data_IF_348820059825
#
_entry.id   IF_348820059825
#
_cell.length_a   1.000
_cell.length_b   1.000
_cell.length_c   1.000
_cell.angle_alpha   90.00
_cell.angle_beta   90.00
_cell.angle_gamma   90.00
#
_symmetry.space_group_name_H-M   'P 1'
#
loop_
_entity.id
_entity.type
_entity.pdbx_description
1 polymer ?
#
# COMPACT_ATOMS: atom_id res chain seq x y z
N UNK A 1 0.60 8.30 -24.00
CA UNK A 1 1.19 8.58 -22.43
C UNK A 1 1.19 7.30 -22.42
N UNK A 2 2.28 6.20 -21.25
CA UNK A 2 2.27 4.91 -21.07
C UNK A 2 2.22 4.91 -19.26
N UNK A 3 1.03 5.07 -18.64
CA UNK A 3 0.61 5.02 -16.84
C UNK A 3 1.19 3.92 -16.75
N UNK A 4 2.53 4.48 -16.05
CA UNK A 4 3.40 4.01 -14.83
C UNK A 4 2.39 4.08 -13.53
N UNK A 5 1.62 3.05 -13.56
CA UNK A 5 0.79 2.75 -12.30
C UNK A 5 1.41 1.96 -11.04
N UNK A 6 2.16 2.51 -10.40
CA UNK A 6 2.46 1.54 -9.12
C UNK A 6 1.04 2.46 -7.96
N UNK A 7 0.19 1.54 -7.05
CA UNK A 7 -0.37 1.67 -6.28
C UNK A 7 0.05 0.47 -4.51
N UNK A 8 0.30 0.93 -3.89
CA UNK A 8 0.28 0.53 -2.45
C UNK A 8 -1.78 -0.06 -2.16
N UNK A 9 -2.00 -0.73 -2.17
CA UNK A 9 -3.51 -0.99 -2.22
C UNK A 9 -3.90 -0.94 -0.51
N UNK A 10 -4.58 0.15 -0.04
CA UNK A 10 -5.20 0.17 1.10
C UNK A 10 -4.64 0.16 2.69
N UNK A 11 -4.92 0.49 3.98
CA UNK A 11 -4.39 0.59 4.75
C UNK A 11 -4.63 -0.24 5.80
N UNK A 12 -3.44 -0.97 6.27
CA UNK A 12 -3.12 -1.96 7.26
C UNK A 12 -3.64 -1.24 8.67
N UNK A 13 -4.97 -1.47 9.22
CA UNK A 13 -5.37 -1.36 10.44
C UNK A 13 -5.61 -2.44 11.46
N UNK A 14 -4.64 -2.75 12.25
CA UNK A 14 -5.12 -4.24 13.06
C UNK A 14 -5.94 -3.79 13.98
N UNK A 15 -7.07 -3.53 14.19
CA UNK A 15 -8.34 -3.05 15.27
C UNK A 15 -7.81 -4.45 16.55
N UNK A 16 -7.19 -4.01 17.03
CA UNK A 16 -6.32 -5.53 17.65
C UNK A 16 -7.62 -6.28 18.78
N UNK A 17 -7.78 -7.87 18.23
CA UNK A 17 -7.97 -8.69 18.51
C UNK A 17 -7.39 -9.80 17.73
N UNK A 18 -6.92 -10.69 18.89
CA UNK A 18 -5.53 -11.38 18.67
C UNK A 18 -5.35 -12.32 17.17
N UNK A 19 -4.54 -11.44 16.53
CA UNK A 19 -3.36 -12.50 15.60
C UNK A 19 -2.91 -13.79 16.11
N UNK A 20 -3.54 -14.60 15.13
CA UNK A 20 -3.00 -16.06 15.55
C UNK A 20 -2.87 -16.30 13.77
N UNK A 21 -1.68 -16.58 13.54
CA UNK A 21 -1.58 -16.59 12.12
C UNK A 21 -0.85 -17.75 12.38
N UNK A 22 -1.67 -18.89 12.12
CA UNK A 22 -1.58 -20.58 12.02
C UNK A 22 -2.98 -21.07 12.86
N UNK A 23 -3.56 -20.04 13.11
CA UNK A 23 -5.39 -20.28 14.20
C UNK A 23 -6.14 -21.58 12.62
N UNK A 24 -6.17 -23.05 13.35
CA UNK A 24 -7.67 -24.01 12.47
C UNK A 24 -8.61 -22.67 12.70
N UNK A 25 -9.87 -23.10 11.45
CA UNK A 25 -11.13 -23.02 11.40
C UNK A 25 -11.96 -22.55 12.27
N UNK A 26 -11.80 -23.12 13.21
CA UNK A 26 -12.77 -22.92 14.60
C UNK A 26 -12.28 -21.61 15.50
N UNK A 27 -11.05 -21.20 15.49
CA UNK A 27 -11.01 -20.24 15.97
C UNK A 27 -10.50 -18.69 15.19
N UNK A 28 -10.68 -19.18 13.87
CA UNK A 28 -10.65 -17.96 12.43
C UNK A 28 -12.19 -17.74 12.91
N UNK A 29 -13.25 -18.52 13.24
CA UNK A 29 -14.68 -18.14 13.53
C UNK A 29 -14.55 -17.11 14.90
N UNK A 30 -14.13 -18.26 15.50
CA UNK A 30 -14.33 -17.02 17.10
C UNK A 30 -14.11 -15.95 16.90
N UNK A 31 -12.53 -15.59 16.12
CA UNK A 31 -12.11 -13.93 15.64
C UNK A 31 -12.97 -13.48 15.71
N UNK A 32 -13.69 -13.87 14.21
CA UNK A 32 -14.52 -13.37 13.27
C UNK A 32 -16.02 -12.88 14.31
N UNK A 33 -16.21 -14.16 15.21
CA UNK A 33 -17.55 -13.41 16.21
C UNK A 33 -16.83 -12.60 17.31
N UNK A 34 -15.56 -12.71 18.09
CA UNK A 34 -15.55 -11.65 18.64
C UNK A 34 -15.61 -9.99 17.59
N UNK A 35 -15.28 -9.96 16.97
CA UNK A 35 -14.94 -9.08 16.59
C UNK A 35 -16.51 -8.28 15.79
N UNK A 36 -17.30 -9.20 15.33
CA UNK A 36 -18.97 -8.89 15.23
C UNK A 36 -19.83 -8.54 16.58
N UNK A 37 -19.18 -8.73 17.70
CA UNK A 37 -19.76 -8.08 19.24
C UNK A 37 -19.26 -6.83 18.81
N UNK A 38 -18.12 -6.78 18.47
CA UNK A 38 -17.76 -4.66 18.79
C UNK A 38 -18.80 -4.37 17.39
N UNK A 39 -18.63 -4.43 16.20
CA UNK A 39 -19.21 -3.88 15.08
C UNK A 39 -18.97 -4.83 14.28
N UNK A 40 -20.15 -5.27 13.31
CA UNK A 40 -20.03 -5.96 11.65
C UNK A 40 -18.97 -5.69 11.24
N UNK A 41 -18.64 -4.11 11.30
CA UNK A 41 -17.38 -3.77 10.34
C UNK A 41 -16.04 -4.32 10.44
N UNK A 42 -15.98 -3.83 12.21
CA UNK A 42 -14.62 -4.45 12.54
C UNK A 42 -14.39 -6.23 12.47
N UNK A 43 -15.54 -7.19 11.75
CA UNK A 43 -15.36 -8.35 11.25
C UNK A 43 -15.07 -8.22 9.77
N UNK A 44 -15.54 -7.24 9.57
CA UNK A 44 -15.21 -7.22 7.87
C UNK A 44 -14.11 -6.91 7.33
N UNK A 45 -13.26 -5.82 8.41
CA UNK A 45 -12.07 -5.27 8.46
C UNK A 45 -10.94 -6.26 8.63
N UNK A 46 -11.33 -7.09 9.73
CA UNK A 46 -10.47 -8.37 9.36
C UNK A 46 -10.63 -9.60 8.70
N UNK A 47 -11.67 -9.08 8.26
CA UNK A 47 -11.93 -10.54 7.02
C UNK A 47 -10.76 -9.71 5.59
N UNK A 48 -11.69 -8.66 5.41
CA UNK A 48 -9.94 -8.10 4.43
C UNK A 48 -8.76 -8.07 4.33
N UNK A 49 -8.05 -7.82 5.91
CA UNK A 49 -6.58 -7.80 6.56
C UNK A 49 -5.59 -8.67 5.56
N UNK A 50 -6.02 -10.36 5.35
CA UNK A 50 -5.02 -10.79 4.84
C UNK A 50 -4.93 -10.49 3.79
N UNK A 51 -5.79 -10.40 2.91
CA UNK A 51 -5.96 -9.78 1.51
C UNK A 51 -5.50 -8.66 0.67
N UNK A 52 -5.36 -7.88 1.48
CA UNK A 52 -4.91 -6.03 2.09
C UNK A 52 -3.36 -6.77 2.32
N UNK A 53 -2.75 -7.12 2.83
CA UNK A 53 -1.65 -7.69 3.59
C UNK A 53 -0.71 -8.31 2.22
N UNK A 54 -1.56 -9.33 1.84
CA UNK A 54 -1.33 -10.00 0.44
C UNK A 54 -0.79 -9.51 -0.23
N UNK A 55 -1.24 -8.02 -0.92
CA UNK A 55 -1.45 -7.70 -2.26
C UNK A 55 -0.18 -6.19 -2.04
N UNK A 56 -0.26 -5.78 -1.19
CA UNK A 56 0.64 -4.97 -0.41
C UNK A 56 2.27 -4.69 -0.47
N UNK A 57 2.27 -6.67 0.16
CA UNK A 57 3.75 -6.51 -0.13
C UNK A 57 4.11 -7.28 -1.29
N UNK A 58 3.31 -7.52 -2.21
CA UNK A 58 3.61 -8.26 -3.29
C UNK A 58 3.90 -7.22 -4.82
N UNK A 59 2.53 -6.77 -4.92
CA UNK A 59 1.71 -6.33 -6.13
C UNK A 59 2.82 -4.76 -6.69
N UNK A 60 2.83 -4.13 -4.98
CA UNK A 60 3.66 -3.42 -6.04
C UNK A 60 5.45 -3.22 -6.60
N UNK A 61 5.87 -4.35 -5.97
CA UNK A 61 7.31 -4.51 -5.71
C UNK A 61 7.50 -5.45 -7.64
N UNK A 62 6.45 -6.26 -7.80
CA UNK A 62 5.97 -7.27 -8.95
C UNK A 62 5.85 -5.88 -9.93
N UNK A 63 5.25 -4.79 -9.97
CA UNK A 63 5.01 -4.06 -10.86
C UNK A 63 5.85 -3.29 -11.43
N UNK A 64 6.89 -2.77 -10.39
CA UNK A 64 8.24 -2.28 -10.30
C UNK A 64 8.90 -2.64 -11.43
N UNK A 65 9.02 -4.08 -11.34
CA UNK A 65 10.25 -5.12 -11.84
C UNK A 65 9.75 -5.17 -13.33
N UNK A 66 8.41 -5.75 -13.64
CA UNK A 66 8.26 -5.77 -14.68
C UNK A 66 7.90 -4.41 -15.73
N UNK A 67 7.69 -3.69 -14.93
CA UNK A 67 8.16 -2.18 -15.89
C UNK A 67 9.42 -2.02 -15.98
N UNK A 68 10.29 -2.30 -15.48
CA UNK A 68 11.75 -2.07 -15.65
C UNK A 68 12.16 -3.07 -16.64
N UNK A 69 11.61 -4.37 -16.62
CA UNK A 69 11.81 -5.19 -17.78
C UNK A 69 11.70 -4.83 -19.01
N UNK A 70 10.45 -4.34 -19.10
CA UNK A 70 9.72 -3.51 -20.26
C UNK A 70 10.33 -2.53 -20.72
N UNK A 71 10.57 -1.67 -20.10
CA UNK A 71 11.35 -0.63 -20.47
C UNK A 71 12.66 -0.32 -19.38
N UNK A 72 13.50 -1.05 -20.08
CA UNK A 72 15.59 -1.22 -19.73
C UNK A 72 15.83 0.46 -19.86
N UNK A 73 15.82 0.53 -18.83
CA UNK A 73 16.93 2.12 -17.98
C UNK A 73 18.03 1.55 -18.10
N UNK A 74 19.23 2.27 -18.18
CA UNK A 74 20.62 2.40 -18.34
C UNK A 74 20.70 1.80 -16.61
N UNK A 75 21.34 1.09 -16.32
CA UNK A 75 21.90 1.13 -14.97
C UNK A 75 22.22 2.56 -14.39
N UNK A 76 21.24 3.25 -13.90
CA UNK A 76 22.12 4.47 -12.75
C UNK A 76 23.25 4.03 -12.11
N UNK A 77 24.37 5.07 -11.98
CA UNK A 77 25.48 4.94 -11.34
C UNK A 77 25.07 4.68 -9.92
N UNK A 78 26.00 3.55 -9.15
CA UNK A 78 25.53 3.14 -8.11
C UNK A 78 26.03 4.71 -7.32
N UNK A 79 25.50 5.07 -6.98
CA UNK A 79 25.74 6.22 -6.38
C UNK A 79 24.27 6.36 -5.19
N UNK A 80 24.79 7.73 -4.29
CA UNK A 80 23.76 8.20 -3.17
C UNK A 80 22.40 8.28 -3.64
N UNK A 81 22.26 8.58 -5.01
CA UNK A 81 20.72 8.88 -5.37
C UNK A 81 20.34 7.64 -5.89
N UNK A 82 20.95 6.54 -6.45
CA UNK A 82 20.39 5.41 -6.50
C UNK A 82 19.93 4.49 -5.42
N UNK A 83 20.99 4.87 -4.18
CA UNK A 83 20.50 4.21 -2.59
C UNK A 83 18.94 4.82 -2.05
N UNK A 84 19.28 6.22 -2.08
CA UNK A 84 18.04 6.72 -2.16
C UNK A 84 16.80 6.30 -2.27
N UNK A 85 16.83 5.81 -4.05
CA UNK A 85 15.74 5.26 -4.73
C UNK A 85 15.14 3.89 -4.33
N UNK A 86 15.88 3.05 -3.27
CA UNK A 86 15.37 2.10 -2.66
C UNK A 86 14.94 2.16 -1.51
N UNK A 87 15.16 3.55 -0.95
CA UNK A 87 14.25 3.85 0.41
C UNK A 87 12.62 4.20 -0.02
N UNK A 88 11.82 4.28 -0.88
CA UNK A 88 10.78 5.01 -1.36
C UNK A 88 10.08 3.53 -0.93
N UNK A 89 10.20 2.40 -1.00
CA UNK A 89 8.81 1.38 -0.31
C UNK A 89 10.01 0.29 0.76
N UNK A 90 9.13 0.34 2.02
CA UNK A 90 10.23 -0.17 3.28
C UNK A 90 9.20 -2.02 3.37
N UNK A 91 8.30 -2.52 2.30
CA UNK A 91 7.82 -3.82 2.68
C UNK A 91 8.86 -4.82 2.44
N UNK A 92 9.92 -4.30 2.17
CA UNK A 92 10.95 -5.38 1.58
C UNK A 92 12.16 -6.44 2.94
N UNK A 93 11.58 -6.91 3.58
CA UNK A 93 11.72 -7.81 4.95
C UNK A 93 12.61 -9.63 4.04
N UNK A 94 11.44 -9.61 2.80
CA UNK A 94 12.03 -10.50 2.21
C UNK A 94 12.93 -10.92 0.94
N UNK A 95 14.00 -11.96 0.78
CA UNK A 95 15.27 -11.42 0.45
C UNK A 95 14.43 -12.16 -1.12
N UNK A 96 13.02 -12.63 -1.22
CA UNK A 96 12.84 -12.86 -2.45
C UNK A 96 11.30 -12.85 -2.36
N UNK A 97 10.52 -13.00 -3.37
CA UNK A 97 8.54 -13.01 -3.76
C UNK A 97 8.15 -14.27 -3.29
N UNK A 98 9.26 -15.18 -3.92
CA UNK A 98 8.66 -16.67 -3.36
C UNK A 98 8.50 -16.86 -1.98
N UNK A 99 8.99 -16.19 -1.06
CA UNK A 99 9.39 -16.45 0.50
C UNK A 99 7.82 -16.00 0.77
N UNK A 100 7.87 -14.30 0.29
CA UNK A 100 6.40 -13.29 0.54
C UNK A 100 5.27 -13.64 0.35
N UNK A 101 5.18 -14.83 -0.60
CA UNK A 101 4.07 -15.47 -1.34
C UNK A 101 3.67 -16.30 -0.51
N UNK A 102 4.69 -17.37 0.15
CA UNK A 102 4.50 -18.40 1.04
C UNK A 102 4.43 -17.92 2.60
N UNK A 103 4.32 -16.38 2.53
CA UNK A 103 4.18 -15.74 4.20
C UNK A 103 3.08 -15.16 3.90
N UNK A 104 2.66 -14.23 2.98
CA UNK A 104 1.12 -13.71 3.40
C UNK A 104 0.49 -14.21 2.03
N UNK A 105 0.87 -14.41 1.02
CA UNK A 105 -0.69 -15.00 -0.04
C UNK A 105 -0.27 -16.68 -0.42
N UNK A 106 -0.32 -17.11 1.16
CA UNK A 106 0.10 -18.85 1.19
C UNK A 106 -1.70 -19.22 1.58
N UNK A 107 -2.22 -20.37 1.54
CA UNK A 107 -3.03 -21.35 2.02
C UNK A 107 -4.15 -20.43 2.93
N UNK A 108 -5.27 -20.23 2.62
CA UNK A 108 -6.37 -20.04 3.35
C UNK A 108 -6.46 -18.38 3.55
N UNK A 109 -5.46 -17.68 3.17
CA UNK A 109 -5.32 -16.17 3.33
C UNK A 109 -6.73 -15.77 2.66
N UNK A 110 -7.89 -16.16 1.86
CA UNK A 110 -9.13 -15.69 1.66
C UNK A 110 -10.31 -16.30 2.84
N UNK A 111 -9.45 -17.44 3.85
CA UNK A 111 -10.55 -18.09 4.77
C UNK A 111 -11.34 -16.93 5.44
N UNK A 112 -11.18 -15.97 6.00
CA UNK A 112 -11.87 -15.25 6.98
C UNK A 112 -12.88 -14.36 5.96
N UNK A 113 -12.37 -14.08 4.78
CA UNK A 113 -13.49 -13.47 4.12
C UNK A 113 -14.70 -14.79 3.46
N UNK A 114 -14.49 -15.76 3.07
CA UNK A 114 -15.09 -17.22 3.13
C UNK A 114 -16.20 -17.50 4.21
N UNK A 115 -15.31 -17.49 5.28
CA UNK A 115 -16.01 -17.89 6.67
C UNK A 115 -16.89 -16.60 6.81
N UNK A 116 -16.82 -15.46 6.89
CA UNK A 116 -17.59 -14.60 7.23
C UNK A 116 -18.85 -13.97 6.08
N UNK A 117 -18.61 -14.96 4.69
CA UNK A 117 -19.33 -14.63 3.69
C UNK A 117 -19.87 -12.81 2.86
N UNK A 118 -18.57 -11.82 3.28
CA UNK A 118 -18.62 -10.93 2.98
C UNK A 118 -18.23 -10.85 1.57
N UNK A 119 -18.84 -10.41 0.64
CA UNK A 119 -18.34 -9.93 -0.92
C UNK A 119 -18.26 -11.71 -1.58
N UNK A 120 -18.61 -12.26 -1.42
CA UNK A 120 -18.50 -13.78 -1.65
C UNK A 120 -17.70 -13.71 -3.20
N UNK A 121 -17.50 -12.80 -4.12
CA UNK A 121 -17.32 -12.55 -5.35
C UNK A 121 -15.71 -12.20 -5.11
N UNK A 122 -15.23 -11.45 -4.09
CA UNK A 122 -14.19 -10.96 -3.32
C UNK A 122 -13.09 -11.92 -3.30
N UNK A 123 -13.96 -12.99 -2.35
CA UNK A 123 -12.49 -14.29 -2.38
C UNK A 123 -12.33 -15.20 -3.85
N UNK A 124 -13.14 -15.01 -4.26
CA UNK A 124 -12.82 -15.81 -5.72
C UNK A 124 -11.60 -14.57 -6.46
N UNK A 125 -12.01 -13.66 -6.38
CA UNK A 125 -11.02 -12.39 -7.23
C UNK A 125 -9.83 -12.61 -6.53
N UNK A 126 -9.83 -12.98 -5.54
CA UNK A 126 -8.39 -13.35 -4.42
C UNK A 126 -7.92 -14.45 -4.85
N UNK A 127 -8.70 -15.46 -4.72
CA UNK A 127 -7.80 -17.36 -5.30
C UNK A 127 -8.04 -16.86 -6.98
N UNK A 128 -8.30 -16.43 -7.37
CA UNK A 128 -7.45 -15.99 -8.79
C UNK A 128 -6.25 -15.34 -8.75
N UNK A 129 -6.42 -14.05 -8.28
CA UNK A 129 -4.70 -13.20 -7.78
C UNK A 129 -3.75 -14.13 -7.66
N UNK A 130 -4.40 -15.34 -6.67
CA UNK A 130 -2.84 -16.07 -5.72
C UNK A 130 -2.39 -16.90 -7.04
N UNK A 131 -3.34 -17.56 -7.58
CA UNK A 131 -3.66 -18.51 -8.71
C UNK A 131 -2.49 -17.31 -9.94
N UNK A 132 -2.38 -16.95 -10.47
CA UNK A 132 -2.13 -15.57 -11.47
C UNK A 132 -0.32 -15.59 -10.49
N UNK A 133 -0.49 -15.17 -9.77
CA UNK A 133 1.14 -15.14 -8.79
C UNK A 133 1.74 -16.35 -8.95
N UNK A 134 1.09 -17.20 -8.48
CA UNK A 134 1.51 -18.57 -8.23
C UNK A 134 2.59 -19.11 -9.70
N UNK A 135 1.76 -18.89 -10.91
CA UNK A 135 1.99 -18.93 -12.10
C UNK A 135 3.23 -18.23 -12.44
N UNK A 136 3.32 -16.81 -12.41
CA UNK A 136 4.11 -16.13 -12.57
C UNK A 136 5.76 -16.08 -11.79
N UNK A 137 5.44 -16.71 -10.65
CA UNK A 137 6.45 -16.66 -9.29
C UNK A 137 7.05 -17.58 -10.15
N UNK A 138 6.31 -18.89 -10.48
CA UNK A 138 7.19 -20.54 -11.04
C UNK A 138 7.96 -20.08 -12.09
N UNK A 139 7.39 -19.56 -13.01
CA UNK A 139 8.11 -19.40 -14.35
C UNK A 139 9.14 -18.41 -14.50
N UNK A 140 9.01 -17.27 -13.83
CA UNK A 140 9.74 -15.91 -14.03
C UNK A 140 11.01 -16.52 -12.48
N UNK A 141 12.64 -16.59 -12.63
CA UNK A 141 13.34 -17.06 -11.38
C UNK A 141 13.62 -15.94 -10.16
N UNK A 142 13.56 -16.43 -9.75
CA UNK A 142 13.87 -15.71 -8.35
C UNK A 142 14.91 -14.53 -8.42
N UNK A 143 14.92 -13.69 -8.69
CA UNK A 143 15.91 -12.60 -8.42
C UNK A 143 15.17 -11.36 -7.57
N UNK A 144 15.92 -10.91 -6.71
CA UNK A 144 15.51 -10.10 -5.53
C UNK A 144 15.26 -9.16 -6.31
N UNK A 145 14.21 -8.76 -6.02
CA UNK A 145 12.82 -8.10 -6.27
C UNK A 145 12.91 -6.73 -5.78
N UNK A 146 13.87 -5.84 -5.16
CA UNK A 146 14.33 -4.62 -4.67
C UNK A 146 16.03 -4.06 -4.92
N UNK A 147 16.69 -4.62 -5.44
CA UNK A 147 18.14 -4.02 -5.79
C UNK A 147 18.42 -4.11 -7.11
N UNK A 148 18.27 -4.98 -7.33
CA UNK A 148 18.60 -5.21 -9.15
C UNK A 148 17.58 -5.42 -10.67
N UNK A 149 16.43 -5.91 -10.21
CA UNK A 149 15.38 -5.97 -10.71
C UNK A 149 15.80 -5.98 -12.38
N UNK A 150 16.74 -6.95 -12.83
CA UNK A 150 17.34 -7.37 -13.94
C UNK A 150 16.77 -8.63 -14.02
N UNK A 151 15.89 -8.76 -14.39
CA UNK A 151 14.90 -10.06 -15.26
C UNK A 151 15.95 -10.86 -16.10
N UNK A 152 17.04 -10.97 -15.74
CA UNK A 152 18.02 -11.36 -16.65
C UNK A 152 19.08 -10.99 -16.26
N UNK A 153 19.43 -11.86 -14.51
CA UNK A 153 20.74 -12.03 -14.43
C UNK A 153 21.25 -13.18 -15.48
N UNK A 154 20.88 -13.94 -16.12
CA UNK A 154 21.76 -14.75 -17.09
C UNK A 154 22.70 -14.06 -18.50
N UNK A 155 23.74 -14.36 -18.48
CA UNK A 155 23.98 -14.49 -19.51
C UNK A 155 23.90 -14.27 -20.74
N UNK A 156 22.53 -14.91 -21.06
CA UNK A 156 22.11 -15.49 -21.94
C UNK A 156 20.31 -14.26 -22.07
N UNK A 157 20.48 -13.84 -23.31
CA UNK A 157 19.05 -13.42 -23.65
C UNK A 157 17.95 -14.23 -23.92
N UNK A 158 16.84 -14.36 -23.06
CA UNK A 158 15.39 -15.20 -23.38
C UNK A 158 15.33 -15.27 -24.95
N UNK A 159 15.48 -16.50 -25.87
CA UNK A 159 14.80 -16.84 -27.17
C UNK A 159 13.63 -16.18 -26.96
N UNK A 160 12.92 -15.89 -28.35
CA UNK A 160 11.50 -15.46 -28.50
C UNK A 160 10.62 -16.39 -28.28
N UNK A 161 10.43 -16.97 -27.73
CA UNK A 161 9.54 -18.32 -26.74
C UNK A 161 9.38 -17.84 -25.61
N UNK A 162 11.08 -18.10 -24.90
CA UNK A 162 10.88 -17.37 -23.45
C UNK A 162 9.97 -16.05 -23.35
N UNK A 163 10.75 -15.14 -23.90
CA UNK A 163 10.21 -13.77 -24.02
C UNK A 163 8.51 -13.58 -24.37
N UNK A 164 8.00 -14.36 -25.30
CA UNK A 164 6.78 -14.71 -25.41
C UNK A 164 5.83 -15.26 -23.89
N UNK A 165 6.47 -16.33 -23.67
CA UNK A 165 6.14 -16.64 -22.22
C UNK A 165 5.63 -16.10 -21.16
N UNK A 166 7.10 -15.04 -20.81
CA UNK A 166 6.78 -13.96 -19.54
C UNK A 166 5.79 -13.40 -19.80
N UNK A 167 5.76 -12.40 -21.54
CA UNK A 167 4.96 -11.34 -21.40
C UNK A 167 3.35 -12.13 -20.94
N UNK A 168 3.34 -13.48 -21.31
CA UNK A 168 1.78 -13.78 -21.21
C UNK A 168 1.37 -13.65 -19.55
N UNK A 169 2.46 -14.34 -19.40
CA UNK A 169 1.80 -14.47 -17.68
C UNK A 169 2.26 -13.23 -16.49
N UNK A 170 2.97 -12.55 -17.32
CA UNK A 170 3.28 -11.38 -16.89
C UNK A 170 1.99 -10.22 -17.04
N UNK A 171 1.06 -10.80 -17.97
CA UNK A 171 -0.22 -9.87 -18.27
C UNK A 171 -1.14 -9.90 -17.76
N UNK A 172 -1.18 -11.59 -17.36
CA UNK A 172 -2.50 -12.88 -16.96
C UNK A 172 -2.41 -11.76 -15.56
N UNK A 173 -0.92 -12.05 -14.89
CA UNK A 173 -0.77 -11.72 -13.21
C UNK A 173 -1.08 -9.77 -13.16
N UNK A 174 -0.59 -9.11 -14.15
CA UNK A 174 -1.34 -7.80 -14.25
C UNK A 174 -2.86 -7.65 -13.87
N UNK A 175 -3.49 -8.09 -15.09
CA UNK A 175 -4.75 -8.27 -14.83
C UNK A 175 -5.54 -8.85 -13.85
N UNK A 176 -5.01 -9.76 -13.18
CA UNK A 176 -5.94 -10.50 -12.00
C UNK A 176 -5.20 -9.53 -10.89
N UNK A 177 -4.46 -9.09 -10.66
CA UNK A 177 -3.97 -8.11 -9.81
C UNK A 177 -4.69 -7.06 -9.78
N UNK A 178 -5.00 -5.96 -10.72
CA UNK A 178 -5.61 -5.03 -11.40
C UNK A 178 -7.10 -5.56 -10.86
N UNK A 179 -7.68 -6.40 -11.29
CA UNK A 179 -9.29 -6.61 -10.89
C UNK A 179 -9.44 -6.77 -9.47
N UNK A 180 -8.20 -7.61 -8.78
CA UNK A 180 -8.09 -7.83 -7.61
C UNK A 180 -7.92 -5.95 -6.46
N UNK A 181 -7.27 -5.13 -7.22
CA UNK A 181 -7.36 -4.03 -6.28
C UNK A 181 -9.45 -3.28 -6.61
N UNK A 182 -8.94 -3.21 -7.79
CA UNK A 182 -10.66 -2.55 -8.29
C UNK A 182 -11.54 -3.47 -7.12
N UNK A 183 -11.51 -4.85 -7.29
CA UNK A 183 -12.34 -5.16 -5.80
C UNK A 183 -12.73 -4.51 -4.40
N UNK A 184 -11.42 -4.66 -4.44
CA UNK A 184 -10.69 -3.92 -2.91
C UNK A 184 -11.03 -2.81 -2.13
N UNK A 185 -10.65 -2.20 -2.81
CA UNK A 185 -9.74 -0.28 -2.55
C UNK A 185 -11.59 0.00 -2.22
N UNK A 186 -12.33 -0.17 -2.65
CA UNK A 186 -13.67 0.75 -2.41
C UNK A 186 -14.24 -0.31 -1.50
N UNK A 187 -13.59 -1.20 -1.10
CA UNK A 187 -14.50 -2.07 0.23
C UNK A 187 -13.67 -1.70 1.61
N UNK A 188 -12.27 -1.36 1.07
CA UNK A 188 -11.56 -0.75 2.26
C UNK A 188 -11.92 0.62 2.58
N UNK A 189 -11.81 1.51 1.98
CA UNK A 189 -11.92 3.09 1.99
C UNK A 189 -13.40 2.87 2.61
N UNK A 190 -14.76 2.34 2.39
CA UNK A 190 -15.63 2.10 2.87
C UNK A 190 -15.52 2.25 4.60
N UNK A 191 -14.81 1.06 4.85
CA UNK A 191 -14.76 0.99 6.49
C UNK A 191 -14.13 2.09 7.00
N UNK A 192 -13.16 2.94 6.53
CA UNK A 192 -12.77 4.10 7.33
C UNK A 192 -12.92 4.81 7.87
N UNK A 193 -14.09 5.56 7.51
CA UNK A 193 -14.96 6.42 8.24
C UNK A 193 -15.82 5.63 10.10
N UNK A 194 -16.35 4.91 9.41
CA UNK A 194 -16.54 4.04 10.55
C UNK A 194 -15.60 3.79 11.65
N UNK A 195 -14.44 2.75 11.57
CA UNK A 195 -13.27 2.61 12.22
C UNK A 195 -13.02 3.91 13.10
N UNK A 196 -12.89 5.29 12.53
CA UNK A 196 -13.03 6.36 12.74
C UNK A 196 -13.65 6.45 14.12
N UNK A 197 -14.84 6.16 13.64
CA UNK A 197 -16.40 6.85 14.72
C UNK A 197 -16.05 5.79 15.62
N UNK A 198 -15.76 4.56 15.72
CA UNK A 198 -15.51 3.75 16.79
C UNK A 198 -14.26 3.58 17.48
N UNK A 199 -13.10 4.20 17.13
CA UNK A 199 -12.28 4.62 18.14
C UNK A 199 -12.78 5.60 19.07
N UNK A 200 -13.24 7.31 18.07
CA UNK A 200 -13.72 8.39 18.36
C UNK A 200 -14.48 7.93 19.78
N UNK A 201 -15.68 7.23 19.90
CA UNK A 201 -16.71 6.70 21.03
C UNK A 201 -15.81 6.26 22.13
N UNK A 202 -14.86 5.21 21.73
CA UNK A 202 -14.12 4.01 22.98
C UNK A 202 -12.81 5.37 23.49
N UNK A 203 -12.53 6.11 22.49
CA UNK A 203 -10.95 6.67 23.39
C UNK A 203 -11.00 8.03 23.22
N UNK A 204 -12.20 8.92 22.80
CA UNK A 204 -11.83 10.00 21.88
C UNK A 204 -11.08 10.39 20.24
N UNK A 205 -10.75 11.55 20.66
CA UNK A 205 -9.64 11.61 19.60
C UNK A 205 -7.98 11.32 20.22
N UNK A 206 -7.86 10.72 20.49
CA UNK A 206 -6.04 10.42 20.57
C UNK A 206 -5.37 9.99 19.64
N UNK A 207 -4.37 9.81 20.16
CA UNK A 207 -3.38 9.77 18.79
C UNK A 207 -3.33 8.60 17.59
N UNK A 208 -4.27 7.68 17.93
CA UNK A 208 -4.45 6.52 17.55
C UNK A 208 -5.62 7.15 16.16
N UNK A 209 -6.57 7.54 17.08
CA UNK A 209 -7.61 8.65 15.95
C UNK A 209 -6.64 9.38 14.69
N UNK A 210 -6.06 10.22 15.32
CA UNK A 210 -5.51 11.27 14.39
C UNK A 210 -4.44 10.64 13.81
N UNK A 211 -3.72 9.65 13.89
CA UNK A 211 -3.07 8.98 12.91
C UNK A 211 -4.22 8.25 12.17
N UNK A 212 -5.22 7.26 12.12
CA UNK A 212 -5.98 7.02 11.20
C UNK A 212 -6.65 8.01 10.62
N UNK A 213 -6.95 9.24 11.17
CA UNK A 213 -7.43 10.29 10.02
C UNK A 213 -6.14 10.97 9.47
N UNK A 214 -5.20 11.00 9.23
CA UNK A 214 -4.16 11.59 8.55
C UNK A 214 -4.12 10.39 7.18
N UNK A 215 -4.03 9.07 7.60
CA UNK A 215 -3.86 8.11 6.89
C UNK A 215 -5.22 8.11 5.61
N UNK A 216 -6.38 8.36 6.08
CA UNK A 216 -7.31 8.33 5.32
C UNK A 216 -7.40 9.72 4.59
N UNK A 217 -6.91 10.77 5.10
CA UNK A 217 -6.99 12.41 4.44
C UNK A 217 -5.83 12.34 2.97
N UNK A 218 -4.42 11.39 3.72
CA UNK A 218 -3.64 11.02 2.82
C UNK A 218 -3.94 10.29 1.29
N UNK A 219 -5.05 9.22 1.89
CA UNK A 219 -5.54 8.64 0.56
C UNK A 219 -6.78 9.46 -0.07
N UNK A 220 -7.78 9.82 0.21
CA UNK A 220 -8.94 10.71 0.02
C UNK A 220 -7.78 12.22 -0.99
N UNK A 221 -6.93 12.54 -0.38
CA UNK A 221 -5.98 13.58 -1.55
C UNK A 221 -5.07 12.97 -2.93
N UNK A 222 -4.84 11.52 -2.76
CA UNK A 222 -4.93 10.92 -4.34
C UNK A 222 -6.06 10.89 -4.90
N UNK A 223 -6.91 10.05 -4.26
CA UNK A 223 -8.37 9.95 -4.92
C UNK A 223 -8.85 10.99 -5.48
N UNK A 224 -8.90 12.39 -4.78
CA UNK A 224 -9.38 13.98 -5.59
C UNK A 224 -8.64 14.07 -6.59
N UNK A 225 -7.12 13.92 -6.60
CA UNK A 225 -6.60 14.38 -7.72
C UNK A 225 -6.30 13.41 -8.89
N UNK A 226 -6.34 12.20 -8.47
CA UNK A 226 -6.50 11.38 -9.55
C UNK A 226 -8.19 11.26 -10.74
N UNK A 227 -9.09 11.91 -9.48
CA UNK A 227 -10.33 11.70 -10.07
C UNK A 227 -10.52 12.74 -11.16
N UNK A 228 -10.16 14.16 -10.10
CA UNK A 228 -9.63 15.55 -11.24
C UNK A 228 -8.94 15.53 -12.78
N UNK A 229 -7.57 14.64 -12.44
CA UNK A 229 -7.37 14.27 -13.52
C UNK A 229 -7.52 13.58 -14.80
N UNK A 230 -8.19 12.44 -14.45
CA UNK A 230 -8.95 11.85 -15.21
C UNK A 230 -10.20 11.88 -15.94
N UNK A 231 -11.11 13.20 -14.94
CA UNK A 231 -11.93 14.31 -15.87
C UNK A 231 -11.55 15.13 -16.22
N UNK A 232 -10.35 16.04 -16.29
CA UNK A 232 -9.54 17.14 -17.13
C UNK A 232 -10.80 18.35 -16.05
N UNK A 233 -10.57 17.91 -14.46
CA UNK A 233 -11.35 19.31 -13.85
C UNK A 233 -9.79 19.84 -12.81
N UNK A 234 -8.74 18.78 -12.82
CA UNK A 234 -7.81 19.33 -11.81
C UNK A 234 -7.47 20.76 -12.04
N UNK A 235 -7.18 21.75 -11.18
CA UNK A 235 -6.90 23.44 -11.10
C UNK A 235 -5.65 23.44 -9.89
N UNK A 236 -5.18 24.59 -10.17
CA UNK A 236 -4.12 25.26 -9.30
C UNK A 236 -4.76 25.27 -7.67
N UNK A 237 -6.52 26.04 -7.92
CA UNK A 237 -7.08 25.88 -6.76
C UNK A 237 -7.26 24.64 -5.81
N UNK A 238 -7.83 23.42 -6.58
CA UNK A 238 -8.26 21.86 -6.14
C UNK A 238 -6.92 21.66 -5.76
N UNK A 239 -5.46 21.75 -6.11
CA UNK A 239 -4.34 20.94 -5.97
C UNK A 239 -4.18 22.00 -4.84
N UNK A 240 -4.72 23.25 -4.59
CA UNK A 240 -4.04 24.01 -3.53
C UNK A 240 -4.76 23.65 -1.71
N UNK A 241 -6.50 23.70 -1.85
CA UNK A 241 -7.09 23.07 -0.99
C UNK A 241 -7.00 21.56 -0.21
N UNK A 242 -6.73 20.99 -1.10
CA UNK A 242 -6.18 19.12 -1.25
C UNK A 242 -5.05 19.50 -0.19
N UNK A 243 -3.59 19.96 -0.89
CA UNK A 243 -2.44 20.71 -0.20
C UNK A 243 -2.81 20.57 1.36
N UNK A 244 -3.65 22.12 1.47
CA UNK A 244 -4.01 22.42 2.59
C UNK A 244 -4.61 21.43 3.45
N UNK A 245 -5.56 21.16 2.97
CA UNK A 245 -6.32 19.59 3.68
C UNK A 245 -5.50 18.57 4.95
N UNK A 246 -4.14 18.20 3.59
CA UNK A 246 -3.27 17.16 4.08
C UNK A 246 -2.49 17.81 4.95
N UNK A 247 -2.20 18.81 4.63
CA UNK A 247 -1.09 19.55 5.80
C UNK A 247 -1.39 20.10 7.01
N UNK A 248 -2.93 20.16 7.00
CA UNK A 248 -3.34 20.47 8.20
C UNK A 248 -3.96 19.00 8.80
N UNK A 249 -4.06 17.89 8.36
CA UNK A 249 -4.12 16.80 8.97
C UNK A 249 -2.56 15.85 9.63
N UNK A 250 -1.50 16.78 8.60
CA UNK A 250 -0.31 16.41 9.18
C UNK A 250 0.37 17.02 10.59
N UNK A 251 -0.28 18.35 10.59
CA UNK A 251 0.73 19.01 11.32
C UNK A 251 -0.38 18.75 12.93
N UNK A 252 -1.84 18.15 13.03
CA UNK A 252 -2.06 16.56 14.27
C UNK A 252 -1.60 16.54 15.29
N UNK A 253 -0.17 15.85 14.31
CA UNK A 253 0.17 15.16 14.89
C UNK A 253 1.10 15.59 16.15
N UNK A 254 1.42 17.10 16.31
CA UNK A 254 2.42 17.93 16.82
C UNK A 254 2.15 17.71 18.85
N UNK A 255 1.18 17.74 19.20
CA UNK A 255 0.71 17.50 20.42
C UNK A 255 1.72 15.96 20.89
N UNK A 256 1.71 14.98 20.04
CA UNK A 256 1.76 13.72 20.09
C UNK A 256 3.59 13.05 20.33
N UNK A 257 4.02 14.17 19.40
CA UNK A 257 5.91 13.42 19.34
C UNK A 257 6.54 14.37 20.31
N UNK A 258 6.18 14.92 21.28
CA UNK A 258 7.01 15.85 22.71
C UNK A 258 7.46 14.94 23.70
N UNK A 259 6.56 14.20 24.50
CA UNK A 259 6.54 12.96 25.20
C UNK A 259 7.19 11.91 25.26
N UNK A 260 8.04 11.48 25.47
CA UNK A 260 8.64 10.70 26.34
C UNK A 260 8.37 10.34 27.61
N UNK A 261 7.41 9.80 28.23
CA UNK A 261 6.54 8.87 29.62
C UNK A 261 7.72 7.75 29.66
N UNK A 262 8.70 8.25 30.55
CA UNK A 262 9.61 7.18 30.99
C UNK A 262 9.14 5.49 31.92
N UNK A 263 8.58 4.37 31.07
CA UNK A 263 8.10 3.66 31.96
C UNK A 263 8.16 2.35 31.07
N UNK A 264 6.93 1.23 31.02
CA UNK A 264 6.68 0.33 30.20
C UNK A 264 5.73 0.64 28.59
N UNK A 265 6.49 0.53 27.43
CA UNK A 265 5.69 0.51 26.35
C UNK A 265 4.37 0.22 26.20
N UNK A 266 3.27 1.29 26.12
CA UNK A 266 1.79 0.86 25.97
C UNK A 266 1.63 1.10 24.44
N UNK A 267 0.44 0.82 23.94
CA UNK A 267 -0.56 0.95 23.26
C UNK A 267 -0.46 2.36 22.35
N UNK A 268 -0.11 4.11 23.11
CA UNK A 268 -0.14 5.36 22.77
C UNK A 268 1.66 5.08 22.07
N UNK A 269 2.80 4.57 22.67
CA UNK A 269 4.01 4.66 22.48
C UNK A 269 4.03 4.04 21.00
N UNK A 270 3.34 3.03 21.07
CA UNK A 270 3.49 2.48 20.04
C UNK A 270 2.92 3.16 18.07
N UNK A 271 1.97 4.23 18.93
CA UNK A 271 1.29 4.43 17.24
C UNK A 271 2.02 6.25 17.56
N UNK A 272 2.66 6.14 18.36
CA UNK A 272 3.89 7.68 18.45
C UNK A 272 4.95 7.13 18.14
N UNK A 273 5.30 5.85 18.02
CA UNK A 273 6.39 5.81 17.16
C UNK A 273 6.36 5.18 16.19
N UNK A 274 4.90 4.61 15.29
CA UNK A 274 4.27 4.69 14.10
C UNK A 274 4.35 6.45 13.50
N UNK A 275 4.07 7.32 13.84
CA UNK A 275 4.30 8.88 13.53
C UNK A 275 5.25 9.23 13.57
N UNK A 276 6.95 8.71 14.55
CA UNK A 276 7.94 9.25 14.23
C UNK A 276 8.72 8.53 12.61
N UNK A 277 8.04 7.00 12.60
CA UNK A 277 8.51 6.60 11.76
C UNK A 277 8.01 6.52 10.10
N UNK A 278 6.40 7.20 10.24
CA UNK A 278 6.28 7.69 8.89
C UNK A 278 6.48 9.30 9.12
N UNK A 279 7.06 9.72 9.78
CA UNK A 279 7.66 11.00 9.47
C UNK A 279 7.98 11.41 8.30
N UNK A 280 9.77 11.01 8.13
CA UNK A 280 10.11 11.25 6.84
C UNK A 280 8.97 10.71 5.27
N UNK A 281 8.53 9.80 5.34
CA UNK A 281 8.02 9.25 3.93
C UNK A 281 6.55 10.66 4.09
N UNK A 282 6.33 11.03 5.09
CA UNK A 282 5.28 11.66 5.30
C UNK A 282 5.21 13.39 4.50
N UNK A 283 6.40 13.75 5.64
CA UNK A 283 7.07 15.08 4.70
C UNK A 283 7.23 14.86 2.77
N UNK A 284 8.08 13.95 2.80
CA UNK A 284 8.17 13.60 0.90
C UNK A 284 6.71 13.33 -0.01
N UNK A 285 5.90 13.02 0.76
CA UNK A 285 4.61 13.27 0.34
C UNK A 285 3.59 15.05 0.09
N UNK A 286 3.64 15.50 0.89
CA UNK A 286 3.18 16.68 1.08
C UNK A 286 4.36 17.77 0.42
N UNK A 287 5.99 17.61 0.52
CA UNK A 287 6.88 18.31 -0.91
C UNK A 287 6.41 18.12 -1.94
N UNK A 288 5.93 16.33 -2.27
CA UNK A 288 5.84 16.30 -3.37
C UNK A 288 4.73 17.16 -4.36
N UNK A 289 3.28 17.28 -3.25
CA UNK A 289 2.71 18.41 -3.53
C UNK A 289 2.65 19.60 -3.70
N UNK A 290 3.40 20.02 -2.47
CA UNK A 290 4.16 21.50 -2.83
C UNK A 290 4.92 21.77 -3.80
N UNK A 291 5.90 20.76 -4.66
CA UNK A 291 6.60 21.07 -6.07
C UNK A 291 5.66 21.14 -6.76
N UNK A 292 4.48 20.16 -7.19
CA UNK A 292 3.81 20.43 -8.70
C UNK A 292 2.54 21.73 -8.24
N UNK A 293 2.64 21.92 -7.09
CA UNK A 293 1.86 23.49 -7.22
C UNK A 293 2.63 24.45 -7.29
N UNK A 294 4.17 24.62 -7.21
CA UNK A 294 4.78 25.64 -7.71
C UNK A 294 5.18 25.46 -9.02
N UNK A 295 5.69 24.44 -9.54
CA UNK A 295 5.78 24.29 -11.15
C UNK A 295 4.69 24.58 -11.76
N UNK A 296 3.43 24.02 -11.20
CA UNK A 296 2.51 25.08 -11.42
C UNK A 296 1.89 26.13 -11.70
N UNK A 297 2.32 27.15 -10.66
CA UNK A 297 2.06 28.06 -10.70
C UNK A 297 3.05 29.03 -11.72
N UNK A 298 4.43 28.21 -12.06
CA UNK A 298 5.59 29.04 -12.36
C UNK A 298 4.93 28.72 -14.00
N UNK A 299 4.12 28.08 -14.58
CA UNK A 299 3.77 27.73 -15.68
C UNK A 299 4.36 26.64 -16.32
N UNK A 300 5.48 25.94 -15.84
CA UNK A 300 6.44 24.21 -16.16
C UNK A 300 5.60 23.81 -17.24
N UNK A 301 6.69 23.43 -18.08
CA UNK A 301 6.22 22.60 -19.56
C UNK A 301 5.17 21.53 -18.87
N UNK A 302 4.63 20.83 -19.68
CA UNK A 302 3.64 20.10 -19.43
C UNK A 302 4.20 18.39 -18.97
N UNK A 303 5.53 18.55 -19.32
CA UNK A 303 5.91 17.31 -19.30
C UNK A 303 6.53 16.80 -17.39
N UNK A 304 6.47 18.37 -17.32
CA UNK A 304 7.22 18.39 -15.63
C UNK A 304 6.27 18.89 -15.03
N UNK A 305 5.27 19.20 -15.57
CA UNK A 305 3.84 18.79 -14.29
C UNK A 305 3.08 17.42 -14.62
N UNK A 306 3.44 16.75 -15.35
CA UNK A 306 3.30 15.09 -15.20
C UNK A 306 3.94 14.27 -14.75
N UNK A 307 5.36 14.83 -14.68
CA UNK A 307 6.53 14.09 -13.82
C UNK A 307 6.15 14.42 -11.84
N UNK A 308 5.88 16.01 -12.20
CA UNK A 308 5.66 15.66 -10.46
C UNK A 308 4.62 15.35 -10.23
N UNK A 309 3.41 15.00 -11.12
CA UNK A 309 2.00 14.16 -10.94
C UNK A 309 2.21 12.60 -10.26
N UNK A 310 3.55 12.19 -10.89
CA UNK A 310 3.94 10.61 -10.64
C UNK A 310 4.45 10.77 -9.66
N UNK A 311 5.19 11.86 -8.92
CA UNK A 311 6.27 11.74 -7.79
C UNK A 311 5.12 11.86 -6.73
N UNK A 312 4.01 12.38 -7.20
CA UNK A 312 2.67 12.31 -6.00
C UNK A 312 2.21 10.97 -5.35
N UNK A 313 2.04 10.52 -6.59
CA UNK A 313 1.67 9.32 -6.21
C UNK A 313 2.85 8.26 -5.63
N UNK A 314 3.61 8.29 -6.74
CA UNK A 314 4.94 7.66 -5.58
C UNK A 314 5.51 7.37 -4.24
N UNK A 315 4.89 8.95 -4.19
CA UNK A 315 5.26 9.34 -2.67
C UNK A 315 4.21 8.83 -1.40
N UNK A 316 3.01 8.72 -1.99
CA UNK A 316 1.89 8.44 -1.28
C UNK A 316 2.00 6.92 -1.08
N UNK A 317 2.25 6.02 -2.00
CA UNK A 317 3.07 4.37 -1.72
C UNK A 317 4.00 4.13 -0.74
N UNK A 318 4.57 5.21 -0.70
CA UNK A 318 6.18 4.97 -0.11
C UNK A 318 5.48 5.01 1.65
N UNK A 319 4.69 6.72 1.56
CA UNK A 319 4.11 6.70 2.91
C UNK A 319 3.29 5.59 3.37
N UNK A 320 2.29 4.79 2.50
CA UNK A 320 1.67 3.52 2.48
C UNK A 320 2.11 2.39 3.07
N UNK A 321 3.64 2.20 2.60
CA UNK A 321 4.02 1.23 2.38
C UNK A 321 5.11 1.35 3.84
N UNK A 322 5.67 2.25 3.90
CA UNK A 322 6.08 2.26 5.49
C UNK A 322 5.04 2.52 7.27
N UNK A 323 4.02 3.01 6.66
CA UNK A 323 3.02 2.68 7.70
C UNK A 323 2.30 1.42 7.69
N UNK A 324 1.87 0.52 6.51
CA UNK A 324 1.86 -0.60 6.43
C UNK A 324 2.60 -1.95 7.07
N UNK A 325 4.10 -1.56 6.87
CA UNK A 325 5.58 -2.04 7.69
C UNK A 325 5.17 -2.45 9.24
N UNK A 326 5.04 -1.01 9.74
CA UNK A 326 5.23 -0.95 10.90
C UNK A 326 3.73 -1.34 11.73
N UNK A 327 3.21 -0.69 10.68
CA UNK A 327 1.51 -0.89 11.43
C UNK A 327 1.68 -2.51 12.03
N UNK A 328 1.62 -3.47 10.62
CA UNK A 328 1.53 -5.00 11.14
C UNK A 328 2.81 -5.39 12.21
N UNK A 329 4.11 -5.19 12.20
CA UNK A 329 4.69 -5.29 13.18
C UNK A 329 4.68 -5.01 14.83
N UNK A 330 4.00 -4.05 15.04
CA UNK A 330 3.49 -3.33 16.70
C UNK A 330 1.95 -3.85 16.65
N UNK A 331 0.64 -3.99 15.72
CA UNK A 331 -0.40 -4.65 16.47
C UNK A 331 -1.34 -5.45 15.16
#
# INVERSE_FOLDING_TARGET
MRTRVMFCVGIFFALVIMGLTGATRPFLQLDLWLDGRDAPITAQANALSPVIACINRIDVQWRVAYDRYKHPQPRPPVDERWFASLSDFEDSDALNVRDIQRDVCSQGFTEKLELLAYRPELAQVANEYALALNRVTTTLPPQRFYREASFISSSQQPSAEEKAMIERVSQDYASASTRLRQALLPLDAAQRPEQLRLLEARQGRDVHWYLLAYMIQARETVDVLEAAMKNRTLTPQLLADTTAKLQQAWNRREPFLSSQTSGFQNKTDAARDLWLYIGKPGTEYLDALYTLQKDWRNHAEPKRLSDDFYAINRRYDGLLSYYNRRARAEF
#
